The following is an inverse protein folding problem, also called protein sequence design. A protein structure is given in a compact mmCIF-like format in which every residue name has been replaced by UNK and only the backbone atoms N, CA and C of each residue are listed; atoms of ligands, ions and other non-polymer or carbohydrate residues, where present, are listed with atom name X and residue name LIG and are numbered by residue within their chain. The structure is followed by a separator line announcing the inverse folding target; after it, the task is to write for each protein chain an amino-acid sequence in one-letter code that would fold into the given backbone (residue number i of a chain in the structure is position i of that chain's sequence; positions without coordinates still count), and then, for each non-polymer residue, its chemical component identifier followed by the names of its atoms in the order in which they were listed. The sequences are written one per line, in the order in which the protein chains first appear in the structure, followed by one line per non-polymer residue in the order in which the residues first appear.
data_IF_301652316835
#
_entry.id   IF_301652316835
#
_cell.length_a   1.000
_cell.length_b   1.000
_cell.length_c   1.000
_cell.angle_alpha   90.00
_cell.angle_beta   90.00
_cell.angle_gamma   90.00
#
_symmetry.space_group_name_H-M   'P 1'
#
loop_
_entity.id
_entity.type
_entity.pdbx_description
1 polymer ?
#
# COMPACT_ATOMS: atom_id res chain seq x y z
N UNK A 1 -50.27 -3.54 -55.97
CA UNK A 1 -50.69 -1.97 -55.16
C UNK A 1 -49.31 -1.14 -54.97
N UNK A 2 -49.37 -0.14 -55.22
CA UNK A 2 -48.45 0.99 -55.33
C UNK A 2 -48.80 1.31 -53.77
N UNK A 3 -47.83 1.77 -53.11
CA UNK A 3 -47.18 3.10 -53.12
C UNK A 3 -45.72 3.09 -52.69
N UNK A 4 -44.98 4.33 -53.05
CA UNK A 4 -43.60 4.50 -52.69
C UNK A 4 -43.40 5.68 -52.65
N UNK A 5 -43.27 6.52 -51.70
CA UNK A 5 -42.95 7.87 -52.04
C UNK A 5 -41.66 8.64 -51.51
N UNK A 6 -40.77 9.11 -52.87
CA UNK A 6 -40.43 10.54 -52.80
C UNK A 6 -39.28 11.06 -51.66
N UNK A 7 -37.80 10.90 -52.87
CA UNK A 7 -37.00 11.60 -52.50
C UNK A 7 -37.33 13.05 -52.91
N UNK A 8 -36.57 14.40 -51.76
CA UNK A 8 -36.47 15.48 -52.18
C UNK A 8 -35.18 15.70 -51.43
N UNK A 9 -33.88 16.29 -52.69
CA UNK A 9 -33.06 17.04 -52.47
C UNK A 9 -33.22 18.46 -53.24
N UNK A 10 -32.17 19.72 -53.34
CA UNK A 10 -30.98 19.79 -53.74
C UNK A 10 -30.22 20.72 -52.82
N UNK A 11 -28.81 20.69 -53.71
CA UNK A 11 -28.00 21.08 -53.68
C UNK A 11 -26.95 21.85 -52.42
N UNK A 12 -25.45 21.64 -53.13
CA UNK A 12 -24.29 21.85 -51.98
C UNK A 12 -22.99 21.06 -52.37
N UNK A 13 -22.78 20.70 -53.81
CA UNK A 13 -21.77 20.11 -53.98
C UNK A 13 -20.30 20.19 -53.63
N UNK A 14 -19.34 19.51 -53.79
CA UNK A 14 -18.54 18.87 -54.73
C UNK A 14 -17.74 17.60 -54.58
N UNK A 15 -18.06 16.64 -55.32
CA UNK A 15 -17.32 15.18 -55.49
C UNK A 15 -15.85 14.93 -55.86
N UNK A 16 -14.79 14.10 -55.58
CA UNK A 16 -14.55 13.15 -56.55
C UNK A 16 -13.95 11.94 -55.59
N UNK A 17 -14.41 10.75 -55.44
CA UNK A 17 -14.05 9.58 -56.25
C UNK A 17 -12.75 8.65 -56.49
N UNK A 18 -12.42 7.70 -56.43
CA UNK A 18 -13.06 6.11 -56.13
C UNK A 18 -11.74 5.19 -55.88
N UNK A 19 -12.36 4.12 -55.52
CA UNK A 19 -12.97 2.96 -55.88
C UNK A 19 -13.03 1.84 -54.92
N UNK A 20 -13.51 0.47 -54.54
CA UNK A 20 -15.08 0.09 -55.50
C UNK A 20 -15.20 -1.33 -53.95
N UNK A 21 -16.66 -1.23 -53.83
CA UNK A 21 -17.25 -2.55 -53.40
C UNK A 21 -16.87 -4.23 -53.79
N UNK A 22 -16.61 -5.06 -53.25
CA UNK A 22 -17.43 -6.03 -53.58
C UNK A 22 -17.95 -7.06 -52.31
N UNK A 23 -19.04 -7.02 -52.28
CA UNK A 23 -19.98 -8.46 -51.57
C UNK A 23 -19.00 -9.77 -51.54
N UNK A 24 -19.20 -10.79 -50.79
CA UNK A 24 -20.67 -11.08 -49.96
C UNK A 24 -19.95 -12.55 -48.91
N UNK A 25 -20.20 -12.88 -48.29
CA UNK A 25 -20.21 -14.09 -47.76
C UNK A 25 -20.82 -15.38 -48.27
N UNK A 26 -20.08 -16.54 -47.89
CA UNK A 26 -20.65 -17.93 -48.55
C UNK A 26 -19.60 -18.62 -47.78
N UNK A 27 -20.83 -19.37 -46.57
CA UNK A 27 -20.41 -20.89 -46.23
C UNK A 27 -19.52 -21.94 -47.17
N UNK A 28 -18.98 -22.74 -46.54
CA UNK A 28 -19.25 -23.78 -46.22
C UNK A 28 -17.30 -24.80 -46.46
N UNK A 29 -17.52 -25.50 -45.93
CA UNK A 29 -16.09 -26.55 -45.32
C UNK A 29 -15.74 -27.14 -47.02
N UNK A 30 -14.45 -27.47 -46.53
CA UNK A 30 -13.62 -28.97 -46.95
C UNK A 30 -12.24 -28.49 -47.49
N UNK A 31 -11.51 -29.64 -46.70
CA UNK A 31 -9.78 -29.71 -46.06
C UNK A 31 -9.37 -30.88 -47.79
N UNK A 32 -8.40 -30.48 -48.21
CA UNK A 32 -7.31 -31.36 -48.43
C UNK A 32 -5.88 -30.64 -49.59
N UNK A 33 -5.32 -30.93 -48.45
CA UNK A 33 -3.90 -31.59 -49.43
C UNK A 33 -3.24 -30.73 -50.66
N UNK A 34 -1.77 -30.32 -50.68
CA UNK A 34 -0.93 -30.27 -51.72
C UNK A 34 0.12 -29.37 -51.97
N UNK A 35 1.29 -29.72 -51.23
CA UNK A 35 2.38 -28.87 -51.61
C UNK A 35 2.67 -29.45 -52.98
N UNK A 36 3.60 -29.44 -54.01
CA UNK A 36 5.38 -28.88 -53.66
C UNK A 36 6.30 -27.82 -54.23
N UNK A 37 7.38 -27.75 -53.98
CA UNK A 37 8.88 -27.22 -54.72
C UNK A 37 8.76 -25.72 -55.28
N UNK A 38 9.53 -25.03 -54.84
CA UNK A 38 10.16 -23.85 -55.74
C UNK A 38 10.72 -24.35 -56.77
N UNK A 39 11.59 -23.74 -57.42
CA UNK A 39 12.98 -23.19 -58.08
C UNK A 39 13.98 -21.97 -57.67
N UNK A 40 14.69 -22.25 -57.58
CA UNK A 40 16.34 -21.06 -57.53
C UNK A 40 16.02 -19.89 -58.70
N UNK A 41 16.69 -18.68 -58.13
CA UNK A 41 18.24 -18.30 -58.58
C UNK A 41 17.61 -16.95 -59.45
N UNK A 42 18.52 -15.64 -58.56
CA UNK A 42 19.63 -15.31 -59.35
C UNK A 42 20.38 -13.88 -58.99
N UNK A 43 21.82 -13.60 -58.77
CA UNK A 43 22.72 -13.23 -57.94
C UNK A 43 22.60 -11.67 -58.39
N UNK A 44 23.05 -11.16 -57.60
CA UNK A 44 24.07 -9.58 -57.75
C UNK A 44 24.97 -9.58 -56.65
N UNK A 45 26.58 -9.27 -56.76
CA UNK A 45 28.18 -8.93 -56.54
C UNK A 45 27.98 -8.11 -55.44
N UNK A 46 29.41 -8.87 -54.74
CA UNK A 46 30.42 -7.64 -53.61
C UNK A 46 31.83 -7.46 -55.09
N UNK A 47 32.29 -6.84 -54.89
CA UNK A 47 33.67 -6.69 -54.38
C UNK A 47 34.43 -5.94 -53.11
N UNK A 48 35.51 -5.54 -52.61
CA UNK A 48 35.95 -6.87 -52.22
C UNK A 48 37.22 -6.29 -50.82
N UNK A 49 37.87 -7.25 -50.16
CA UNK A 49 38.51 -7.23 -49.06
C UNK A 49 40.14 -6.50 -48.55
N UNK A 50 40.51 -6.17 -47.75
CA UNK A 50 42.19 -6.72 -47.59
C UNK A 50 42.13 -6.77 -46.12
N UNK A 51 42.87 -7.91 -46.02
CA UNK A 51 43.52 -8.98 -44.73
C UNK A 51 44.90 -8.25 -43.95
N UNK A 52 44.79 -8.72 -42.66
CA UNK A 52 46.56 -9.60 -42.57
C UNK A 52 45.91 -9.87 -41.36
N UNK A 53 46.77 -11.26 -41.03
CA UNK A 53 46.90 -12.19 -40.14
C UNK A 53 48.25 -11.91 -38.99
N UNK A 54 47.70 -12.47 -37.96
CA UNK A 54 48.93 -13.37 -37.40
C UNK A 54 48.92 -14.29 -35.96
N UNK A 55 48.27 -15.12 -35.71
CA UNK A 55 48.82 -16.02 -34.87
C UNK A 55 49.30 -15.65 -33.40
N UNK A 56 49.06 -16.68 -32.44
CA UNK A 56 49.75 -17.76 -31.86
C UNK A 56 50.40 -17.59 -30.74
N UNK A 57 49.97 -18.19 -29.81
CA UNK A 57 50.77 -19.11 -28.76
C UNK A 57 51.39 -18.81 -27.43
N UNK A 58 51.20 -19.21 -26.37
CA UNK A 58 52.00 -19.91 -25.72
C UNK A 58 52.27 -20.39 -24.28
N UNK A 59 51.93 -21.04 -23.31
CA UNK A 59 52.02 -20.75 -21.89
C UNK A 59 53.04 -20.97 -21.46
N UNK A 60 53.19 -20.46 -20.36
CA UNK A 60 54.09 -21.06 -19.05
C UNK A 60 54.21 -20.52 -17.85
N UNK A 61 54.40 -20.75 -16.54
CA UNK A 61 54.44 -20.57 -15.14
C UNK A 61 55.73 -20.54 -14.33
N UNK A 62 55.58 -20.39 -13.26
CA UNK A 62 56.55 -20.08 -11.69
C UNK A 62 57.41 -19.22 -11.57
N UNK A 63 57.62 -19.34 -10.33
CA UNK A 63 58.57 -18.46 -9.41
C UNK A 63 59.36 -16.91 -9.43
N UNK A 64 59.47 -16.48 -8.19
CA UNK A 64 60.44 -15.89 -7.74
C UNK A 64 60.82 -14.36 -7.44
N UNK A 65 60.36 -13.75 -6.00
CA UNK A 65 61.06 -13.20 -5.62
C UNK A 65 61.95 -11.86 -5.74
N UNK A 66 61.57 -10.73 -5.67
CA UNK A 66 62.64 -10.26 -5.29
C UNK A 66 63.01 -8.23 -5.96
N UNK A 67 62.93 -7.50 -4.47
CA UNK A 67 63.23 -5.75 -4.57
C UNK A 67 63.32 -5.31 -5.66
N UNK A 68 62.77 -4.18 -6.05
CA UNK A 68 63.03 -3.10 -6.89
C UNK A 68 62.27 -1.80 -6.95
N UNK A 69 62.25 -1.36 -5.47
CA UNK A 69 61.18 -0.01 -6.07
C UNK A 69 61.65 1.14 -6.66
N UNK A 70 60.99 1.60 -7.84
CA UNK A 70 61.08 2.80 -8.59
C UNK A 70 60.10 3.59 -8.70
N UNK A 71 60.31 4.77 -8.70
CA UNK A 71 59.76 6.11 -7.79
C UNK A 71 58.48 7.19 -8.72
N UNK A 72 57.57 5.94 -8.63
CA UNK A 72 56.39 7.21 -8.84
C UNK A 72 55.00 6.88 -7.58
N UNK A 73 55.59 6.66 -6.80
CA UNK A 73 54.54 6.54 -5.49
C UNK A 73 54.94 7.51 -4.20
N UNK A 74 55.97 8.68 -4.57
CA UNK A 74 56.23 9.52 -3.46
C UNK A 74 55.79 10.80 -3.52
N UNK A 75 54.95 11.17 -4.79
CA UNK A 75 54.20 12.69 -5.28
C UNK A 75 53.26 13.14 -4.53
N UNK A 76 52.11 11.98 -3.59
CA UNK A 76 51.27 12.25 -3.14
C UNK A 76 51.10 12.22 -1.90
N UNK A 77 52.35 11.99 -1.13
CA UNK A 77 52.65 11.80 0.66
C UNK A 77 53.48 13.13 0.61
N UNK A 78 53.85 14.10 0.04
CA UNK A 78 54.30 15.21 0.31
C UNK A 78 53.35 16.72 0.52
N UNK A 79 51.82 16.41 0.86
CA UNK A 79 51.13 17.06 0.91
C UNK A 79 50.70 17.25 2.36
N UNK A 80 51.20 16.19 3.35
CA UNK A 80 50.82 15.92 4.87
C UNK A 80 51.66 16.33 5.96
N UNK A 81 52.63 17.55 5.68
CA UNK A 81 53.81 17.57 6.50
C UNK A 81 53.66 18.96 7.03
N UNK A 82 52.65 19.98 6.57
CA UNK A 82 53.02 21.73 6.89
C UNK A 82 51.91 22.48 7.68
N UNK A 83 51.14 21.53 8.18
CA UNK A 83 50.28 22.22 9.06
C UNK A 83 50.28 21.70 10.89
N UNK A 84 51.58 21.29 10.80
CA UNK A 84 51.90 21.36 12.74
C UNK A 84 53.43 21.92 13.02
N UNK A 85 53.05 22.94 12.51
CA UNK A 85 54.15 24.23 13.46
C UNK A 85 53.74 25.44 13.85
N UNK A 86 52.66 25.36 15.02
CA UNK A 86 52.39 26.92 15.56
C UNK A 86 51.98 26.35 17.18
N UNK A 87 52.99 26.44 17.74
CA UNK A 87 53.18 25.88 19.50
C UNK A 87 53.27 27.12 19.74
N UNK A 88 52.31 26.89 21.22
CA UNK A 88 52.64 27.49 22.02
C UNK A 88 52.41 29.20 22.62
N UNK A 89 51.61 29.91 23.03
CA UNK A 89 50.98 30.42 24.40
C UNK A 89 51.89 31.96 24.69
N UNK A 90 50.93 32.65 25.26
CA UNK A 90 51.04 33.04 27.00
C UNK A 90 49.40 33.81 26.34
N UNK A 91 48.25 33.73 27.20
CA UNK A 91 47.38 34.66 28.33
C UNK A 91 47.36 35.96 28.29
N UNK A 92 46.70 36.77 28.74
CA UNK A 92 46.23 37.48 30.49
C UNK A 92 45.01 38.68 30.28
N UNK A 93 44.06 38.38 30.55
CA UNK A 93 42.82 39.45 31.47
C UNK A 93 41.91 39.75 30.52
N UNK A 94 40.20 39.68 31.03
CA UNK A 94 39.67 40.44 31.94
C UNK A 94 38.46 39.19 32.41
N UNK A 95 38.50 39.08 34.13
CA UNK A 95 37.20 38.45 34.29
C UNK A 95 35.93 39.94 34.91
N UNK A 96 34.71 39.63 35.28
CA UNK A 96 34.07 40.00 36.07
C UNK A 96 32.90 40.85 35.56
N UNK A 97 31.77 40.41 35.22
CA UNK A 97 30.36 40.96 35.85
C UNK A 97 29.56 39.66 35.46
N UNK A 98 28.65 39.21 36.31
CA UNK A 98 26.96 38.79 36.26
C UNK A 98 26.17 39.23 35.77
N UNK A 99 25.45 39.16 34.79
CA UNK A 99 24.14 39.29 34.77
C UNK A 99 23.27 38.11 33.75
N UNK A 100 22.40 37.73 34.66
CA UNK A 100 21.46 36.27 34.55
C UNK A 100 20.65 37.02 33.14
N UNK A 101 20.40 36.51 32.27
CA UNK A 101 19.07 36.46 31.61
C UNK A 101 19.04 35.36 30.05
N UNK A 102 18.55 34.15 30.41
CA UNK A 102 17.17 33.55 29.64
C UNK A 102 17.33 33.78 27.83
N UNK A 103 17.78 32.76 27.04
CA UNK A 103 17.80 32.16 25.90
C UNK A 103 17.81 30.69 25.36
N UNK A 104 16.87 29.90 26.26
CA UNK A 104 16.99 28.45 25.64
C UNK A 104 15.54 27.78 25.16
N UNK A 105 15.30 27.61 23.64
CA UNK A 105 14.74 26.37 23.71
C UNK A 105 13.08 26.37 23.83
N UNK A 106 12.58 26.87 22.66
CA UNK A 106 11.33 26.73 21.72
C UNK A 106 10.88 24.99 22.04
N UNK A 107 10.11 24.35 22.18
CA UNK A 107 9.83 23.65 21.66
C UNK A 107 8.44 23.20 22.05
N UNK A 108 6.92 23.17 21.48
CA UNK A 108 5.74 23.02 21.75
C UNK A 108 5.48 21.43 21.61
N UNK A 109 5.49 20.40 23.07
CA UNK A 109 5.12 19.48 22.59
C UNK A 109 3.50 19.07 22.71
N UNK A 110 2.85 18.87 21.69
CA UNK A 110 0.67 18.40 22.32
C UNK A 110 0.62 17.41 22.85
N UNK A 111 -1.13 17.53 22.80
CA UNK A 111 -1.36 16.89 24.56
C UNK A 111 -1.12 15.49 24.62
N UNK A 112 -0.17 15.32 25.22
CA UNK A 112 0.51 13.89 26.15
C UNK A 112 -1.07 13.14 26.86
N UNK A 113 -1.22 11.96 26.03
CA UNK A 113 -2.25 11.18 27.08
C UNK A 113 -1.41 10.37 28.13
N UNK A 114 -2.73 10.04 29.04
CA UNK A 114 -1.97 10.07 30.05
C UNK A 114 -1.10 9.20 30.75
N UNK A 115 0.40 9.44 31.09
CA UNK A 115 1.19 8.62 30.85
C UNK A 115 1.13 8.28 32.41
N UNK A 116 2.09 7.40 33.29
CA UNK A 116 2.36 7.20 34.58
C UNK A 116 3.38 8.20 35.36
N UNK A 117 3.65 8.42 33.93
CA UNK A 117 5.59 9.61 34.41
C UNK A 117 4.19 10.86 35.17
N UNK A 118 3.75 11.36 34.37
CA UNK A 118 2.73 12.74 35.08
C UNK A 118 2.17 12.56 36.26
N UNK A 119 2.36 10.95 36.80
CA UNK A 119 1.40 11.17 38.21
C UNK A 119 2.31 10.74 39.49
N UNK A 120 3.98 10.70 38.93
CA UNK A 120 5.45 11.21 39.95
C UNK A 120 5.92 12.14 39.59
N UNK A 121 6.06 12.58 38.72
CA UNK A 121 6.53 13.87 37.81
C UNK A 121 5.99 15.31 38.77
N UNK A 122 6.03 15.70 39.47
CA UNK A 122 5.13 16.34 40.52
C UNK A 122 5.89 18.14 39.88
N UNK A 123 7.28 17.78 39.78
CA UNK A 123 7.29 19.49 39.21
C UNK A 123 7.23 19.53 37.34
N UNK A 124 7.02 18.54 36.84
CA UNK A 124 6.10 18.65 35.33
C UNK A 124 7.94 19.04 34.63
N UNK A 125 9.12 18.36 35.12
CA UNK A 125 10.25 18.50 34.35
C UNK A 125 10.53 17.15 33.38
N UNK A 126 9.52 16.46 32.74
CA UNK A 126 9.98 15.17 32.67
C UNK A 126 11.33 14.51 32.82
N UNK A 127 11.49 14.42 34.35
CA UNK A 127 12.50 13.13 34.98
C UNK A 127 11.38 13.24 36.43
N UNK A 128 11.88 11.92 37.20
CA UNK A 128 11.26 11.56 38.18
C UNK A 128 12.90 11.21 39.58
N UNK A 129 12.58 12.72 40.04
CA UNK A 129 13.82 12.89 40.69
C UNK A 129 13.99 11.75 42.31
N UNK A 130 15.16 11.98 43.23
CA UNK A 130 14.91 11.05 44.57
C UNK A 130 13.92 11.91 45.82
N UNK A 131 13.31 13.12 45.83
CA UNK A 131 12.48 13.30 46.65
C UNK A 131 10.77 12.99 45.77
N UNK A 132 10.51 12.89 44.66
CA UNK A 132 9.67 12.14 43.87
C UNK A 132 9.06 10.93 43.97
N UNK A 133 10.58 10.31 44.30
CA UNK A 133 10.38 8.69 44.40
C UNK A 133 10.26 8.60 45.83
N UNK A 134 10.43 9.38 46.72
CA UNK A 134 10.59 8.88 48.17
C UNK A 134 8.71 9.27 48.35
N UNK A 135 8.39 10.55 47.68
CA UNK A 135 6.82 10.50 47.52
C UNK A 135 5.61 9.43 46.84
N UNK A 136 6.43 8.71 45.88
CA UNK A 136 5.48 7.61 45.07
C UNK A 136 4.34 6.96 45.63
N UNK A 137 5.10 6.53 46.63
CA UNK A 137 4.13 5.67 47.78
C UNK A 137 2.94 5.78 48.32
N UNK A 138 3.02 7.05 48.71
CA UNK A 138 1.58 8.38 48.87
C UNK A 138 1.34 8.32 48.06
N UNK A 139 1.20 8.80 46.45
CA UNK A 139 0.66 8.82 45.26
C UNK A 139 -0.40 7.76 44.60
N UNK A 140 0.47 6.53 45.04
CA UNK A 140 0.20 5.44 44.41
C UNK A 140 -1.04 4.95 45.80
N UNK A 141 -1.28 5.08 46.75
CA UNK A 141 -2.36 5.07 47.95
C UNK A 141 -3.30 5.41 47.57
N UNK A 142 -3.23 7.33 47.14
CA UNK A 142 -4.11 8.55 46.16
C UNK A 142 -4.84 7.43 45.05
N UNK A 143 -3.98 6.48 44.32
CA UNK A 143 -5.28 6.32 43.49
C UNK A 143 -5.80 5.18 43.55
N UNK A 144 -5.39 4.35 44.81
CA UNK A 144 -6.21 2.49 45.49
C UNK A 144 -8.08 3.92 46.21
N UNK A 145 -9.04 3.81 45.36
CA UNK A 145 -10.04 4.25 45.39
C UNK A 145 -10.89 3.39 46.16
N UNK A 146 -10.75 2.16 46.07
CA UNK A 146 -11.80 1.49 46.77
C UNK A 146 -11.17 0.80 47.64
N UNK A 147 -10.04 0.89 48.15
CA UNK A 147 -9.24 0.74 49.29
C UNK A 147 -9.20 -0.49 49.37
N UNK A 148 -8.99 -1.26 47.98
CA UNK A 148 -8.45 -3.34 48.18
C UNK A 148 -7.13 -3.30 48.33
N UNK A 149 -5.93 -2.22 48.38
CA UNK A 149 -4.93 -2.19 48.78
C UNK A 149 -3.67 -2.84 47.12
N UNK A 150 -5.14 -2.91 46.15
CA UNK A 150 -4.43 -3.37 44.93
C UNK A 150 -4.61 -1.90 44.13
N UNK A 151 -4.27 -1.77 42.90
CA UNK A 151 -4.72 -0.53 41.52
C UNK A 151 -5.67 -1.46 40.28
N UNK A 152 -6.34 -1.24 40.18
CA UNK A 152 -7.47 -1.54 38.91
C UNK A 152 -7.33 -0.86 37.60
N UNK A 153 -7.68 -1.17 36.56
CA UNK A 153 -7.74 -0.88 34.96
C UNK A 153 -8.47 0.17 35.56
N UNK A 154 -8.89 0.42 36.14
CA UNK A 154 -9.87 1.77 36.33
C UNK A 154 -9.61 3.14 37.24
N UNK A 155 -8.64 2.39 38.10
CA UNK A 155 -7.99 3.47 39.02
C UNK A 155 -6.89 4.01 38.22
N UNK A 156 -6.47 3.34 37.70
CA UNK A 156 -4.63 3.82 36.75
C UNK A 156 -5.80 4.94 35.55
N UNK A 157 -7.11 4.72 35.35
CA UNK A 157 -7.57 5.61 34.18
C UNK A 157 -7.86 6.78 35.05
N UNK A 158 -6.91 7.80 34.49
CA UNK A 158 -6.89 9.38 35.61
C UNK A 158 -8.22 9.90 34.51
N UNK A 159 -9.26 10.43 36.17
CA UNK A 159 -10.38 11.15 35.21
C UNK A 159 -9.97 12.63 35.38
N UNK A 160 -9.77 13.38 34.63
CA UNK A 160 -9.62 14.68 34.68
C UNK A 160 -10.44 15.75 35.23
N UNK A 161 -10.39 16.41 36.54
CA UNK A 161 -10.85 17.25 37.36
C UNK A 161 -10.15 18.89 37.12
N UNK A 162 -11.13 19.68 36.78
CA UNK A 162 -11.19 21.18 37.36
C UNK A 162 -10.28 21.71 36.72
N UNK A 163 -11.27 22.56 35.48
CA UNK A 163 -10.61 23.74 34.72
C UNK A 163 -11.45 25.47 35.66
N UNK A 164 -10.94 26.74 35.24
CA UNK A 164 -11.46 27.77 36.10
C UNK A 164 -12.90 28.19 35.44
N UNK A 165 -13.63 29.22 35.85
CA UNK A 165 -14.65 29.21 35.95
C UNK A 165 -15.17 30.16 34.64
N UNK A 166 -16.60 29.93 34.04
CA UNK A 166 -17.16 30.19 32.75
C UNK A 166 -17.04 31.53 32.71
N UNK A 167 -16.15 31.77 31.28
CA UNK A 167 -17.05 32.73 30.37
C UNK A 167 -17.95 31.68 29.34
N UNK A 168 -18.93 31.99 29.04
CA UNK A 168 -20.09 31.21 28.49
C UNK A 168 -19.44 31.59 26.67
N UNK A 169 -18.49 30.68 26.01
CA UNK A 169 -18.51 30.34 25.01
C UNK A 169 -19.66 29.02 24.28
N UNK A 170 -20.05 29.50 22.83
CA UNK A 170 -21.37 28.80 22.66
C UNK A 170 -21.06 27.20 22.86
N UNK A 171 -21.65 26.57 23.14
CA UNK A 171 -21.76 24.84 23.51
C UNK A 171 -21.39 24.22 21.99
N UNK A 172 -20.09 23.94 22.18
CA UNK A 172 -19.49 22.78 21.50
C UNK A 172 -19.52 21.88 21.67
N UNK A 173 -20.99 21.16 20.64
CA UNK A 173 -21.63 19.76 20.66
C UNK A 173 -20.48 18.73 21.21
N UNK A 174 -20.56 18.06 22.05
CA UNK A 174 -19.43 17.05 22.87
C UNK A 174 -18.61 16.45 21.43
N UNK A 175 -17.47 16.09 22.09
CA UNK A 175 -16.45 15.63 20.89
C UNK A 175 -16.96 14.07 20.54
N UNK A 176 -17.62 13.89 21.40
CA UNK A 176 -18.79 11.84 21.47
C UNK A 176 -19.67 12.31 20.30
N UNK A 177 -20.32 13.24 20.78
CA UNK A 177 -21.71 13.79 19.68
C UNK A 177 -20.91 14.07 18.25
N UNK A 178 -19.79 14.67 17.95
CA UNK A 178 -19.37 15.04 16.92
C UNK A 178 -18.67 13.76 15.99
N UNK A 179 -17.86 12.84 16.65
CA UNK A 179 -17.41 11.55 16.13
C UNK A 179 -18.70 10.55 15.93
N UNK A 180 -19.85 10.54 16.65
CA UNK A 180 -20.98 9.64 16.04
C UNK A 180 -21.95 9.96 14.65
N UNK A 181 -21.35 11.15 14.55
CA UNK A 181 -22.19 11.70 13.10
C UNK A 181 -21.43 10.91 12.40
N UNK A 182 -20.03 11.16 11.86
CA UNK A 182 -19.12 9.96 11.24
C UNK A 182 -19.29 8.64 10.92
N UNK A 183 -19.60 7.98 12.01
CA UNK A 183 -20.03 6.55 12.53
C UNK A 183 -20.74 6.16 12.28
N UNK A 184 -21.96 6.57 11.47
CA UNK A 184 -23.34 5.78 11.28
C UNK A 184 -23.32 4.59 10.43
N UNK A 185 -24.20 3.71 11.02
CA UNK A 185 -24.21 2.32 10.21
C UNK A 185 -24.18 2.04 8.46
N UNK A 186 -23.90 1.83 7.96
CA UNK A 186 -24.43 1.28 5.94
C UNK A 186 -25.77 1.75 6.13
N UNK A 187 -26.41 2.03 5.51
CA UNK A 187 -28.52 2.41 5.29
C UNK A 187 -28.04 0.99 3.52
N UNK A 188 -29.12 -0.04 4.07
CA UNK A 188 -29.28 -0.47 2.79
C UNK A 188 -30.29 -0.22 1.74
N UNK A 189 -30.09 -0.34 0.46
CA UNK A 189 -30.43 0.34 -0.45
C UNK A 189 -31.71 -0.62 -1.05
N UNK A 190 -31.45 -1.88 -0.54
CA UNK A 190 -32.67 -2.93 -1.10
C UNK A 190 -32.86 -4.25 -0.40
N UNK A 191 -33.68 -4.94 -0.22
CA UNK A 191 -33.44 -6.58 0.32
C UNK A 191 -32.01 -7.10 1.07
N UNK A 192 -31.53 -7.39 -0.50
CA UNK A 192 -30.27 -8.25 -1.02
C UNK A 192 -29.00 -7.48 -0.25
N UNK A 193 -28.87 -6.19 -0.76
CA UNK A 193 -28.12 -5.35 0.27
C UNK A 193 -28.77 -5.59 1.99
N UNK A 194 -29.48 -5.39 2.11
CA UNK A 194 -29.77 -5.24 3.93
C UNK A 194 -28.90 -6.86 4.58
N UNK A 195 -29.56 -7.73 3.90
CA UNK A 195 -28.37 -9.43 3.55
C UNK A 195 -27.69 -9.46 3.84
N UNK A 196 -27.10 -8.56 3.02
CA UNK A 196 -25.11 -8.75 3.13
C UNK A 196 -24.54 -8.20 4.15
N UNK A 197 -25.15 -6.44 4.45
CA UNK A 197 -24.94 -6.08 5.65
C UNK A 197 -25.00 -6.64 6.95
N UNK A 198 -26.33 -7.28 7.18
CA UNK A 198 -26.53 -8.27 8.26
C UNK A 198 -25.47 -9.08 8.55
N UNK A 199 -24.68 -9.80 7.53
CA UNK A 199 -24.36 -10.89 7.02
C UNK A 199 -22.67 -10.58 7.92
N UNK A 200 -22.11 -9.11 7.31
CA UNK A 200 -20.83 -8.64 7.70
C UNK A 200 -21.23 -8.55 8.96
N UNK A 201 -22.21 -7.36 9.51
CA UNK A 201 -21.89 -7.67 11.02
C UNK A 201 -22.39 -8.74 12.20
N UNK A 202 -23.17 -10.02 11.48
CA UNK A 202 -23.11 -11.23 12.00
C UNK A 202 -21.13 -11.54 12.14
N UNK A 203 -20.44 -11.41 10.55
CA UNK A 203 -18.82 -11.78 10.98
C UNK A 203 -18.62 -10.82 12.00
N UNK A 204 -18.33 -9.84 12.10
CA UNK A 204 -17.84 -8.74 13.14
C UNK A 204 -18.05 -9.02 14.71
N UNK A 205 -19.53 -9.71 14.86
CA UNK A 205 -20.20 -10.27 16.47
C UNK A 205 -18.84 -11.82 16.52
N UNK A 206 -18.59 -12.29 15.73
CA UNK A 206 -18.04 -13.69 15.64
C UNK A 206 -16.88 -13.95 16.46
N UNK A 207 -15.74 -14.70 16.39
CA UNK A 207 -14.52 -15.09 16.60
C UNK A 207 -13.77 -14.08 16.43
N UNK A 208 -12.70 -13.18 17.13
CA UNK A 208 -11.83 -11.91 17.04
C UNK A 208 -11.07 -12.51 15.41
N UNK A 209 -11.28 -13.01 14.27
CA UNK A 209 -10.23 -13.07 13.49
C UNK A 209 -9.60 -11.33 12.38
N UNK A 210 -8.56 -11.02 12.24
CA UNK A 210 -8.01 -10.18 12.20
C UNK A 210 -8.46 -9.12 10.51
N UNK A 211 -9.99 -9.34 10.84
CA UNK A 211 -11.26 -8.91 9.58
C UNK A 211 -10.79 -7.09 9.43
N UNK A 212 -10.99 -6.33 8.45
CA UNK A 212 -11.19 -5.55 8.08
C UNK A 212 -11.92 -4.45 9.21
N UNK A 213 -11.55 -3.22 9.11
CA UNK A 213 -12.50 -2.21 10.27
C UNK A 213 -13.68 -1.55 9.20
N UNK A 214 -14.69 -1.39 9.78
CA UNK A 214 -15.87 -1.08 8.86
C UNK A 214 -15.60 0.01 7.84
N UNK A 215 -14.91 1.10 8.36
CA UNK A 215 -14.62 2.53 7.34
C UNK A 215 -13.23 1.47 6.19
N UNK A 216 -12.82 0.88 6.98
CA UNK A 216 -12.00 0.18 5.47
C UNK A 216 -13.02 -0.48 4.49
N UNK A 217 -14.04 -1.61 4.80
CA UNK A 217 -15.05 -2.32 4.02
C UNK A 217 -15.00 -1.33 3.08
N UNK A 218 -16.24 -0.25 3.88
CA UNK A 218 -17.04 0.93 3.15
C UNK A 218 -15.76 1.71 2.21
N UNK A 219 -14.38 1.72 2.38
CA UNK A 219 -13.85 2.30 1.45
C UNK A 219 -13.83 1.58 0.21
N UNK A 220 -13.15 0.10 0.41
CA UNK A 220 -13.34 -1.02 -0.56
C UNK A 220 -14.44 -1.04 -1.14
N UNK A 221 -15.93 -0.95 -1.01
CA UNK A 221 -17.10 -0.72 -1.48
C UNK A 221 -17.28 0.36 -2.69
N UNK A 222 -16.70 1.22 -2.24
CA UNK A 222 -16.81 2.94 -2.89
C UNK A 222 -16.06 2.57 -3.99
N UNK A 223 -14.81 2.56 -3.85
CA UNK A 223 -13.60 2.51 -4.55
C UNK A 223 -13.71 1.99 -5.59
N UNK A 224 -14.55 0.59 -5.74
CA UNK A 224 -15.30 -0.76 -6.50
C UNK A 224 -16.20 -0.05 -7.17
N UNK A 225 -17.38 -0.05 -6.92
CA UNK A 225 -18.15 0.66 -7.48
C UNK A 225 -17.81 1.86 -8.32
N UNK A 226 -17.31 3.19 -7.91
CA UNK A 226 -16.95 4.03 -8.53
C UNK A 226 -15.66 3.95 -9.89
N UNK A 227 -15.17 2.67 -9.50
CA UNK A 227 -14.49 2.58 -10.80
C UNK A 227 -14.96 2.15 -11.64
N UNK A 228 -15.81 1.23 -11.20
CA UNK A 228 -17.04 0.59 -12.18
C UNK A 228 -16.18 -1.05 -12.40
N UNK A 229 -15.68 -1.68 -10.88
CA UNK A 229 -14.52 -2.48 -11.07
C UNK A 229 -15.58 -3.88 -11.59
N UNK A 230 -14.87 -4.76 -12.52
CA UNK A 230 -15.69 -5.46 -12.93
C UNK A 230 -14.53 -7.43 -12.85
N UNK A 231 -13.49 -6.98 -12.04
CA UNK A 231 -12.54 -8.11 -11.66
C UNK A 231 -11.89 -7.68 -10.99
N UNK A 232 -12.25 -8.19 -9.47
CA UNK A 232 -11.44 -8.04 -8.59
C UNK A 232 -10.61 -9.62 -7.73
N UNK A 233 -8.93 -8.92 -7.90
CA UNK A 233 -8.30 -10.28 -6.97
C UNK A 233 -7.92 -9.88 -5.80
N UNK A 234 -7.98 -10.96 -4.72
CA UNK A 234 -8.12 -10.39 -3.29
C UNK A 234 -6.73 -11.62 -2.92
N UNK A 235 -5.94 -11.17 -2.01
CA UNK A 235 -4.71 -12.28 -1.49
C UNK A 235 -5.00 -11.81 0.12
N UNK A 236 -5.76 -12.78 0.72
CA UNK A 236 -5.83 -13.17 2.23
C UNK A 236 -7.25 -13.22 2.22
N UNK A 237 -8.26 -14.00 2.27
CA UNK A 237 -9.56 -14.04 2.05
C UNK A 237 -10.11 -14.05 3.85
N UNK A 238 -9.17 -14.88 4.61
CA UNK A 238 -9.60 -15.25 6.14
C UNK A 238 -10.86 -15.75 6.27
N UNK A 239 -12.13 -15.07 6.91
CA UNK A 239 -13.03 -15.59 7.37
C UNK A 239 -14.03 -14.95 5.93
N UNK A 240 -13.81 -13.91 5.03
CA UNK A 240 -14.53 -13.63 4.31
C UNK A 240 -14.96 -12.00 4.38
N UNK A 241 -14.79 -10.91 5.31
CA UNK A 241 -14.95 -10.00 5.34
C UNK A 241 -15.25 -8.84 4.20
N UNK A 242 -13.80 -8.67 3.57
CA UNK A 242 -13.91 -8.14 2.91
C UNK A 242 -13.83 -8.36 1.52
N UNK A 243 -14.02 -9.57 1.21
CA UNK A 243 -14.44 -10.40 0.09
C UNK A 243 -16.33 -9.90 -0.11
N UNK A 244 -16.95 -9.72 1.04
CA UNK A 244 -18.25 -9.54 1.33
C UNK A 244 -18.25 -8.15 1.16
N UNK A 245 -17.33 -7.46 1.15
CA UNK A 245 -17.29 -5.94 1.04
C UNK A 245 -17.48 -6.16 -0.28
N UNK A 246 -16.52 -6.38 -0.98
CA UNK A 246 -15.96 -6.50 -2.49
C UNK A 246 -17.54 -6.51 -3.50
N UNK A 247 -18.48 -7.60 -2.80
CA UNK A 247 -19.36 -8.19 -3.14
C UNK A 247 -20.66 -7.45 -3.41
N UNK A 248 -20.41 -6.23 -2.38
CA UNK A 248 -21.56 -5.28 -2.18
C UNK A 248 -21.57 -4.43 -3.75
N UNK A 249 -20.13 -4.11 -3.86
CA UNK A 249 -20.03 -3.22 -4.98
C UNK A 249 -20.20 -4.10 -6.02
N UNK A 250 -19.67 -5.29 -6.42
CA UNK A 250 -19.68 -6.39 -7.86
C UNK A 250 -21.00 -6.67 -8.13
N UNK A 251 -21.75 -6.40 -7.07
CA UNK A 251 -23.54 -6.85 -7.59
C UNK A 251 -23.73 -5.55 -8.35
N UNK A 252 -23.62 -4.32 -8.12
CA UNK A 252 -24.08 -2.87 -9.19
C UNK A 252 -23.66 -3.30 -10.24
N UNK A 253 -21.78 -3.62 -10.81
CA UNK A 253 -20.94 -3.56 -11.46
C UNK A 253 -21.16 -5.08 -12.72
N UNK A 254 -21.75 -5.63 -11.75
CA UNK A 254 -21.63 -6.83 -12.48
C UNK A 254 -20.61 -7.71 -12.71
N UNK A 255 -19.69 -7.69 -11.47
CA UNK A 255 -18.12 -8.10 -11.58
C UNK A 255 -18.26 -9.44 -10.63
N UNK A 256 -17.10 -9.90 -10.61
CA UNK A 256 -16.84 -11.01 -9.51
C UNK A 256 -15.59 -10.15 -9.43
N UNK A 257 -15.28 -11.12 -8.26
CA UNK A 257 -14.53 -11.30 -6.96
C UNK A 257 -13.52 -12.88 -6.67
N UNK A 258 -11.90 -12.75 -7.05
CA UNK A 258 -11.52 -14.17 -6.73
C UNK A 258 -10.49 -13.44 -5.65
N UNK A 259 -10.87 -14.57 -4.58
CA UNK A 259 -9.60 -14.40 -3.62
C UNK A 259 -9.02 -15.67 -2.81
N UNK A 260 -7.80 -15.87 -2.36
CA UNK A 260 -6.80 -16.74 -2.29
C UNK A 260 -6.79 -16.83 -0.47
N UNK A 261 -6.72 -17.78 -0.45
CA UNK A 261 -6.75 -18.57 0.89
C UNK A 261 -6.20 -20.03 0.93
N UNK A 262 -4.85 -19.85 2.12
CA UNK A 262 -3.80 -20.68 2.52
C UNK A 262 -4.44 -22.08 3.19
N UNK A 263 -5.12 -21.24 4.14
CA UNK A 263 -5.89 -22.59 5.55
C UNK A 263 -7.32 -22.64 4.93
N UNK A 264 -7.22 -23.93 5.32
CA UNK A 264 -8.62 -24.77 4.34
C UNK A 264 -10.11 -24.02 5.60
N UNK A 265 -9.62 -24.23 6.64
CA UNK A 265 -10.54 -24.06 7.76
C UNK A 265 -11.49 -22.52 7.43
N UNK A 266 -10.66 -21.74 7.26
CA UNK A 266 -10.72 -20.54 6.98
C UNK A 266 -11.58 -20.48 5.55
N UNK A 267 -11.20 -21.00 4.55
CA UNK A 267 -11.59 -20.96 3.36
C UNK A 267 -13.22 -21.53 3.63
N UNK A 268 -13.50 -22.67 4.00
CA UNK A 268 -14.55 -23.10 4.33
C UNK A 268 -15.81 -22.18 4.78
N UNK A 269 -14.72 -21.65 6.35
CA UNK A 269 -15.80 -20.21 6.94
C UNK A 269 -15.88 -18.91 5.91
N UNK A 270 -15.14 -18.96 5.34
CA UNK A 270 -15.26 -17.59 4.13
C UNK A 270 -16.50 -18.18 3.14
N UNK A 271 -16.40 -19.69 2.72
CA UNK A 271 -17.99 -19.76 2.17
C UNK A 271 -18.75 -19.81 2.41
N UNK A 272 -18.68 -20.26 3.68
CA UNK A 272 -20.51 -20.72 4.56
C UNK A 272 -20.84 -19.15 4.90
N UNK A 273 -19.93 -17.68 4.91
CA UNK A 273 -20.13 -17.15 5.27
C UNK A 273 -21.02 -15.64 4.15
N UNK A 274 -20.49 -16.44 2.62
CA UNK A 274 -20.51 -16.25 1.17
C UNK A 274 -22.09 -16.54 1.45
N UNK A 275 -22.26 -17.42 1.50
CA UNK A 275 -23.64 -18.51 1.02
C UNK A 275 -25.15 -17.57 1.90
N UNK A 276 -24.16 -17.21 3.41
CA UNK A 276 -25.07 -16.38 4.33
C UNK A 276 -25.39 -15.45 3.69
N UNK A 277 -24.65 -14.43 3.21
CA UNK A 277 -24.82 -13.13 2.60
C UNK A 277 -25.20 -13.47 1.47
N UNK A 278 -25.37 -14.17 0.89
CA UNK A 278 -26.23 -15.01 -0.99
C UNK A 278 -25.66 -14.07 -1.92
N UNK A 279 -24.40 -14.03 -1.38
CA UNK A 279 -22.96 -13.67 -2.49
C UNK A 279 -22.18 -14.28 -3.38
N UNK A 280 -22.35 -15.88 -2.71
CA UNK A 280 -21.79 -16.93 -3.50
C UNK A 280 -21.47 -17.22 -4.91
N UNK A 281 -21.82 -16.66 -5.82
CA UNK A 281 -22.29 -16.18 -6.89
C UNK A 281 -21.02 -15.51 -7.74
N UNK A 282 -20.87 -14.19 -6.73
CA UNK A 282 -20.10 -13.25 -7.25
C UNK A 282 -18.16 -13.85 -6.71
N UNK A 283 -17.95 -14.37 -5.88
CA UNK A 283 -16.46 -14.46 -4.81
C UNK A 283 -16.55 -16.09 -5.79
N UNK A 284 -15.08 -16.51 -6.17
CA UNK A 284 -14.53 -17.22 -6.36
C UNK A 284 -13.21 -17.45 -4.85
N UNK A 285 -13.60 -18.76 -4.32
CA UNK A 285 -12.02 -18.72 -3.34
C UNK A 285 -10.91 -19.74 -3.92
N UNK A 286 -10.23 -19.38 -3.77
CA UNK A 286 -8.95 -20.48 -4.56
C UNK A 286 -8.18 -20.98 -3.24
N UNK A 287 -7.97 -22.35 -3.26
CA UNK A 287 -6.97 -22.36 -1.80
C UNK A 287 -5.79 -22.90 -2.04
N UNK A 288 -4.86 -22.28 -1.22
CA UNK A 288 -3.53 -22.94 -1.49
C UNK A 288 -2.47 -21.81 -1.40
N UNK A 289 -1.12 -21.75 -1.18
CA UNK A 289 -0.31 -21.01 -1.35
C UNK A 289 -0.16 -20.10 -2.52
N UNK A 290 -0.75 -18.56 -1.90
CA UNK A 290 -0.78 -17.77 -2.79
C UNK A 290 0.10 -17.18 -3.59
N UNK A 291 1.49 -18.01 -3.42
CA UNK A 291 2.84 -17.29 -3.93
C UNK A 291 2.53 -17.83 -5.55
N UNK A 292 2.22 -19.18 -5.40
CA UNK A 292 1.86 -20.27 -6.50
C UNK A 292 0.43 -19.89 -7.15
N UNK A 293 -0.42 -20.00 -6.64
CA UNK A 293 -1.77 -20.00 -7.24
C UNK A 293 -2.13 -18.98 -8.17
N UNK A 294 -1.22 -17.23 -7.69
CA UNK A 294 -1.96 -16.11 -8.36
C UNK A 294 -1.43 -16.47 -9.52
N UNK A 295 -0.43 -17.38 -10.02
CA UNK A 295 0.17 -17.30 -11.48
C UNK A 295 -0.75 -17.94 -12.70
N UNK A 296 -1.98 -18.38 -11.82
CA UNK A 296 -3.18 -18.75 -12.67
C UNK A 296 -4.25 -17.68 -13.42
N UNK A 297 -4.03 -16.35 -12.47
CA UNK A 297 -4.71 -15.07 -13.56
C UNK A 297 -3.94 -14.79 -14.86
N UNK A 298 -4.48 -14.56 -15.48
CA UNK A 298 -3.99 -13.96 -17.20
C UNK A 298 -5.32 -12.81 -17.72
N UNK A 299 -6.42 -12.89 -17.07
CA UNK A 299 -7.10 -11.62 -17.02
C UNK A 299 -6.86 -10.20 -16.60
N UNK A 300 -6.84 -9.34 -17.35
CA UNK A 300 -6.79 -7.62 -16.35
C UNK A 300 -7.49 -7.46 -15.41
N UNK A 301 -6.89 -7.33 -13.90
CA UNK A 301 -7.37 -6.90 -13.00
C UNK A 301 -8.21 -5.41 -12.85
N UNK A 302 -8.56 -4.81 -11.94
CA UNK A 302 -9.26 -3.97 -11.99
C UNK A 302 -8.75 -3.09 -10.44
N UNK A 303 -8.97 -4.47 -9.69
CA UNK A 303 -8.62 -3.90 -8.09
C UNK A 303 -7.95 -5.12 -8.00
N UNK A 304 -6.49 -5.01 -7.30
CA UNK A 304 -5.72 -6.05 -6.00
C UNK A 304 -5.67 -5.69 -5.02
N UNK A 305 -6.27 -6.79 -3.89
CA UNK A 305 -6.18 -6.15 -2.59
C UNK A 305 -5.25 -7.18 -2.05
N UNK A 306 -4.53 -6.51 -1.16
CA UNK A 306 -3.20 -7.20 -0.68
C UNK A 306 -3.68 -7.39 0.73
N UNK A 307 -3.86 -8.30 1.55
CA UNK A 307 -4.06 -8.76 2.93
C UNK A 307 -4.04 -9.68 3.82
N UNK A 308 -2.25 -10.29 3.21
CA UNK A 308 -1.83 -11.82 3.58
C UNK A 308 -0.98 -11.13 4.44
N UNK A 309 0.50 -12.07 4.40
CA UNK A 309 1.45 -11.76 5.00
C UNK A 309 2.41 -10.73 4.31
N UNK A 310 3.00 -10.12 5.37
CA UNK A 310 3.34 -8.92 4.36
C UNK A 310 5.14 -8.99 4.25
N UNK A 311 5.47 -10.13 3.95
CA UNK A 311 6.83 -10.35 3.48
C UNK A 311 6.71 -10.59 2.24
N UNK A 312 5.88 -11.54 1.17
CA UNK A 312 5.37 -12.04 0.58
C UNK A 312 4.12 -10.69 0.11
N UNK A 313 4.37 -9.46 0.05
CA UNK A 313 3.27 -8.46 -0.84
C UNK A 313 4.62 -8.17 -2.16
N UNK A 314 5.60 -7.59 -1.97
CA UNK A 314 6.34 -7.63 -2.96
C UNK A 314 6.15 -8.35 -4.17
N UNK A 315 6.32 -10.20 -3.59
CA UNK A 315 6.58 -10.69 -4.88
C UNK A 315 4.80 -10.88 -5.36
N UNK A 316 4.03 -11.00 -4.48
CA UNK A 316 2.51 -11.01 -4.82
C UNK A 316 2.42 -9.58 -5.71
N UNK A 317 3.05 -8.71 -5.79
CA UNK A 317 2.44 -7.43 -6.38
C UNK A 317 3.49 -7.75 -7.71
N UNK A 318 4.86 -7.81 -7.73
CA UNK A 318 5.55 -8.34 -9.42
C UNK A 318 5.26 -9.26 -10.05
N UNK A 319 4.34 -10.21 -9.14
CA UNK A 319 3.54 -11.49 -10.36
C UNK A 319 2.19 -10.83 -10.87
N UNK A 320 1.53 -10.33 -10.16
CA UNK A 320 0.18 -9.50 -10.66
C UNK A 320 0.12 -7.86 -11.17
N UNK A 321 1.05 -7.37 -10.92
CA UNK A 321 1.10 -5.29 -11.40
C UNK A 321 0.98 -5.76 -12.54
N UNK A 322 1.57 -7.00 -13.48
CA UNK A 322 1.06 -6.92 -15.15
C UNK A 322 0.04 -7.50 -15.49
N UNK A 323 -0.77 -7.63 -14.87
CA UNK A 323 -2.11 -7.89 -15.13
C UNK A 323 -3.10 -6.57 -14.45
N UNK A 324 -2.81 -6.04 -13.85
CA UNK A 324 -3.71 -4.71 -12.92
C UNK A 324 -3.20 -3.73 -14.58
N UNK A 325 -4.82 -3.66 -15.04
CA UNK A 325 -4.64 -2.66 -16.02
C UNK A 325 -4.41 -0.96 -15.80
N UNK A 326 -3.81 -0.46 -16.52
CA UNK A 326 -3.55 0.98 -16.55
C UNK A 326 -5.19 1.36 -15.90
N UNK A 327 -5.11 2.52 -15.08
CA UNK A 327 -6.07 3.13 -14.13
C UNK A 327 -6.34 2.27 -13.53
N UNK A 328 -6.04 0.82 -12.95
CA UNK A 328 -6.42 -0.06 -12.03
C UNK A 328 -6.02 0.46 -11.01
N UNK A 329 -6.22 -0.48 -9.54
CA UNK A 329 -6.05 0.09 -8.09
C UNK A 329 -5.27 -0.94 -7.83
N UNK A 330 -3.97 -0.91 -6.67
CA UNK A 330 -3.53 -1.78 -5.60
C UNK A 330 -3.73 -1.24 -4.45
N UNK A 331 -4.67 -2.14 -4.16
CA UNK A 331 -5.09 -1.53 -2.41
C UNK A 331 -4.37 -2.68 -1.57
N UNK A 332 -3.70 -2.25 -0.50
CA UNK A 332 -3.08 -2.77 0.60
C UNK A 332 -2.74 -2.43 2.03
N UNK A 333 -3.77 -3.36 2.75
CA UNK A 333 -3.96 -3.49 4.22
C UNK A 333 -2.95 -3.78 5.16
N UNK A 334 -3.07 -3.19 5.95
CA UNK A 334 -2.11 -2.89 7.48
C UNK A 334 -0.64 -2.35 6.98
N UNK A 335 -0.51 -1.19 6.62
CA UNK A 335 0.40 -0.22 6.06
C UNK A 335 0.99 0.53 7.00
N UNK A 336 0.89 0.09 8.33
CA UNK A 336 1.54 1.08 9.31
C UNK A 336 3.11 1.16 8.93
N UNK A 337 3.88 1.71 9.45
CA UNK A 337 5.11 1.80 9.43
C UNK A 337 6.00 0.98 10.62
N UNK A 338 4.84 0.00 11.29
CA UNK A 338 5.42 -1.15 12.11
C UNK A 338 5.22 -2.10 11.55
N UNK A 339 4.16 -2.55 10.67
CA UNK A 339 3.96 -3.72 9.63
C UNK A 339 4.11 -3.69 8.46
N UNK A 340 4.44 -3.07 8.05
CA UNK A 340 4.53 -2.80 6.33
C UNK A 340 5.90 -3.01 5.79
N UNK A 341 6.24 -4.25 4.82
CA UNK A 341 7.47 -4.35 4.29
C UNK A 341 8.01 -3.05 3.47
N UNK A 342 9.25 -2.44 4.17
CA UNK A 342 9.82 -1.79 3.26
C UNK A 342 10.12 -1.41 2.13
N UNK A 343 10.04 -2.93 1.48
CA UNK A 343 10.62 -3.25 0.07
C UNK A 343 9.45 -2.64 -0.71
N UNK A 344 8.53 -3.33 -0.09
CA UNK A 344 6.98 -3.02 -0.97
C UNK A 344 6.99 -1.64 -0.87
N UNK A 345 6.64 -1.21 0.19
CA UNK A 345 6.71 0.66 0.47
C UNK A 345 7.31 1.07 -0.62
N UNK A 346 8.96 1.16 -0.78
CA UNK A 346 9.81 1.63 -1.76
C UNK A 346 9.18 1.42 -3.52
N UNK A 347 8.98 0.16 -3.63
CA UNK A 347 8.52 -0.32 -4.93
C UNK A 347 7.35 0.21 -5.38
N UNK A 348 6.35 0.73 -4.24
CA UNK A 348 4.89 1.37 -5.10
C UNK A 348 5.15 2.78 -5.13
N UNK A 349 6.49 3.64 -4.24
CA UNK A 349 6.89 5.24 -4.08
C UNK A 349 7.36 5.47 -4.52
N UNK A 350 8.01 5.13 -5.92
CA UNK A 350 9.90 5.62 -6.29
C UNK A 350 9.46 5.34 -7.80
N UNK A 351 8.50 4.03 -8.15
CA UNK A 351 8.22 4.24 -9.33
C UNK A 351 7.07 5.21 -10.63
N UNK A 352 7.61 5.76 -11.71
CA UNK A 352 6.99 6.98 -12.23
C UNK A 352 5.66 6.56 -12.66
N UNK A 353 5.32 5.16 -12.96
CA UNK A 353 3.97 4.69 -13.63
C UNK A 353 3.19 4.43 -12.37
N UNK A 354 3.46 4.52 -10.89
CA UNK A 354 2.71 4.50 -10.49
C UNK A 354 2.39 5.74 -9.06
N UNK A 355 1.02 5.84 -8.56
CA UNK A 355 1.06 7.15 -7.67
C UNK A 355 0.42 6.24 -6.41
N UNK A 356 0.81 6.60 -5.47
CA UNK A 356 0.83 6.00 -4.15
C UNK A 356 0.11 7.09 -3.40
N UNK A 357 -0.83 6.75 -2.23
CA UNK A 357 -1.40 7.51 -0.98
C UNK A 357 -1.41 6.73 -0.21
N UNK A 358 -1.03 6.99 1.20
CA UNK A 358 -1.49 5.97 2.49
C UNK A 358 -2.79 6.93 3.23
N UNK A 359 -3.87 5.91 3.38
CA UNK A 359 -4.59 6.59 4.48
C UNK A 359 -5.07 5.77 5.33
N UNK A 360 -5.98 6.05 6.31
CA UNK A 360 -6.33 5.38 7.74
C UNK A 360 -5.18 5.08 8.31
N UNK A 361 -3.87 5.79 8.37
CA UNK A 361 -2.80 5.58 8.88
C UNK A 361 -3.22 5.28 10.43
N UNK A 362 -3.76 5.61 11.40
CA UNK A 362 -4.47 5.78 12.64
C UNK A 362 -4.87 4.28 12.94
N UNK A 363 -5.60 3.52 12.29
CA UNK A 363 -6.04 2.56 12.13
C UNK A 363 -5.86 1.69 11.48
N UNK A 364 -4.43 1.58 11.53
CA UNK A 364 -4.02 -0.01 10.78
C UNK A 364 -3.47 0.61 9.11
N UNK A 365 -3.65 1.63 8.38
CA UNK A 365 -3.45 2.38 7.45
C UNK A 365 -3.54 1.25 6.27
N UNK A 366 -3.84 2.06 5.01
CA UNK A 366 -4.55 0.92 3.59
C UNK A 366 -3.87 2.19 2.29
N UNK A 367 -2.67 1.35 1.86
CA UNK A 367 -1.82 1.94 0.77
C UNK A 367 -2.93 1.78 -0.23
N UNK A 368 -3.15 2.91 -1.04
CA UNK A 368 -3.84 3.12 -2.16
C UNK A 368 -2.76 3.27 -3.16
N UNK A 369 -2.53 2.57 -4.42
CA UNK A 369 -1.56 2.58 -5.19
C UNK A 369 -2.33 2.36 -6.81
N UNK A 370 -2.41 3.79 -7.59
CA UNK A 370 -2.66 3.57 -8.98
C UNK A 370 -1.91 3.22 -9.99
N UNK A 371 -2.09 2.73 -10.72
CA UNK A 371 -0.98 2.08 -12.04
C UNK A 371 -1.55 3.08 -13.10
N UNK A 372 -1.15 4.38 -13.28
CA UNK A 372 -0.81 5.34 -14.53
C UNK A 372 -1.66 4.75 -15.82
N UNK A 373 -2.12 5.69 -16.61
CA UNK A 373 -2.93 5.26 -18.08
C UNK A 373 -1.44 5.36 -18.43
#
# INVERSE_FOLDING_TARGET
MRFCTRCSMPSGGTRICGTSCCSSGCSSSWRWTGLPSAPCGELRRIPPAAATRNDAEGLTSERGGGAGVSPEASARQQRRTNVRRIVCAAAIITALAAVSASAQGRRAEGPGGASLLGLFDTNRDGTIGKDEIEGAAAALKALDRNGDGALGADELRGQARGGPPEGRRPEAGSAAGAAAMFEKPLVPRDDAEKKIVEAIRTMQQGPRYANVPDKHGRFLRLITEALGATRVVEIGTSTGESAVWFALALRTTGGTLVTHEIDKGRAETARASFKKAGVEGLITVIEGDAHETVKQHKDPIDILFLDADKQGYLDYLEKLLPLVRPGGLIVAHNMTPRQADPRYVEFITTRPDLETTFLFMEEGGVGVTMKKR
#
